data_IF_278910985159
#
_entry.id   IF_278910985159
#
_cell.length_a   1.000
_cell.length_b   1.000
_cell.length_c   1.000
_cell.angle_alpha   90.00
_cell.angle_beta   90.00
_cell.angle_gamma   90.00
#
_symmetry.space_group_name_H-M   'P 1'
#
loop_
_entity.id
_entity.type
_entity.pdbx_description
1 polymer ?
#
# COMPACT_ATOMS: atom_id res chain seq x y z
N UNK A 1 -10.12 13.89 -10.77
CA UNK A 1 -8.60 13.40 -10.20
C UNK A 1 -8.44 12.50 -9.01
N UNK A 2 -7.72 11.31 -9.71
CA UNK A 2 -7.51 10.20 -8.61
C UNK A 2 -6.59 10.15 -7.83
N UNK A 3 -6.74 9.40 -6.88
CA UNK A 3 -5.83 9.08 -5.69
C UNK A 3 -5.33 8.00 -6.05
N UNK A 4 -3.88 7.75 -5.85
CA UNK A 4 -3.45 6.50 -6.13
C UNK A 4 -2.22 6.30 -5.07
N UNK A 5 -2.50 5.12 -4.54
CA UNK A 5 -2.14 4.45 -3.40
C UNK A 5 -0.67 3.70 -3.93
N UNK A 6 0.75 4.20 -3.45
CA UNK A 6 1.79 3.68 -3.77
C UNK A 6 2.21 3.09 -1.99
N UNK A 7 2.01 1.68 -2.35
CA UNK A 7 1.88 1.14 -0.48
C UNK A 7 2.70 0.28 -0.47
N UNK A 8 4.09 -0.08 -1.25
CA UNK A 8 5.17 -0.67 -0.68
C UNK A 8 6.22 -0.96 -2.09
N UNK A 9 6.39 -0.07 -2.92
CA UNK A 9 7.31 0.21 -3.66
C UNK A 9 8.95 0.28 -3.29
N UNK A 10 10.00 0.35 -4.22
CA UNK A 10 11.05 -0.27 -4.17
C UNK A 10 12.02 -0.22 -2.64
N UNK A 11 11.75 -0.36 -1.46
CA UNK A 11 11.86 0.04 -0.19
C UNK A 11 12.62 -1.23 0.71
N UNK A 12 13.80 -1.08 1.41
CA UNK A 12 13.94 -2.05 2.11
C UNK A 12 13.09 -2.24 3.39
N UNK A 13 13.12 -4.05 3.93
CA UNK A 13 11.92 -4.06 5.13
C UNK A 13 12.83 -2.91 6.34
N UNK A 14 13.17 -2.81 6.58
CA UNK A 14 13.76 -1.58 7.78
C UNK A 14 13.77 -0.28 7.58
N UNK A 15 12.90 0.45 6.59
CA UNK A 15 12.83 1.42 6.10
C UNK A 15 11.65 1.97 7.55
N UNK A 16 10.02 1.07 7.05
CA UNK A 16 9.27 1.90 7.78
C UNK A 16 8.64 0.24 8.58
N UNK A 17 8.31 0.45 10.30
CA UNK A 17 8.00 -0.79 10.70
C UNK A 17 6.18 -1.17 10.12
N UNK A 18 5.95 -0.66 9.46
CA UNK A 18 4.43 -0.82 8.63
C UNK A 18 4.52 -0.78 7.47
N UNK A 19 5.89 -0.98 6.90
CA UNK A 19 5.58 -1.42 5.40
C UNK A 19 5.33 -2.93 4.63
N UNK A 20 4.19 -2.74 4.03
CA UNK A 20 3.87 -3.67 3.61
C UNK A 20 5.01 -5.27 3.06
N UNK A 21 5.09 -6.50 3.17
CA UNK A 21 6.20 -6.78 2.05
C UNK A 21 5.54 -8.44 2.22
N UNK A 22 4.83 -8.68 2.84
CA UNK A 22 3.42 -10.28 2.22
C UNK A 22 2.12 -9.86 1.74
N UNK A 23 1.94 -10.92 0.92
CA UNK A 23 0.91 -10.86 0.03
C UNK A 23 -0.34 -10.14 1.25
N UNK A 24 -0.52 -10.88 2.09
CA UNK A 24 -1.97 -10.59 3.32
C UNK A 24 -1.90 -9.05 3.72
N UNK A 25 -0.57 -8.70 4.00
CA UNK A 25 -0.33 -7.56 4.37
C UNK A 25 -0.57 -6.06 3.54
N UNK A 26 -0.26 -6.42 2.03
CA UNK A 26 -0.46 -5.74 0.74
C UNK A 26 -1.94 -5.89 0.87
N UNK A 27 -2.70 -6.88 0.84
CA UNK A 27 -4.17 -6.78 0.54
C UNK A 27 -4.70 -5.92 1.52
N UNK A 28 -4.41 -5.85 2.75
CA UNK A 28 -5.26 -5.30 3.98
C UNK A 28 -4.72 -3.66 3.86
N UNK A 29 -4.03 -3.61 3.20
CA UNK A 29 -3.56 -2.05 3.40
C UNK A 29 -4.37 -1.54 2.35
N UNK A 30 -4.16 -2.23 0.82
CA UNK A 30 -4.92 -1.97 -0.19
C UNK A 30 -6.26 -1.84 0.27
N UNK A 31 -6.49 -2.71 0.39
CA UNK A 31 -7.90 -2.57 0.94
C UNK A 31 -8.41 -1.17 2.12
N UNK A 32 -7.73 -0.30 2.83
CA UNK A 32 -7.63 -0.09 3.57
C UNK A 32 -7.77 1.66 2.65
N UNK A 33 -6.88 1.63 2.03
CA UNK A 33 -6.44 2.73 1.14
C UNK A 33 -7.69 3.30 -0.11
N UNK A 34 -8.40 1.68 -0.24
CA UNK A 34 -9.66 1.80 -1.25
C UNK A 34 -10.88 2.59 -0.32
N UNK A 35 -10.71 1.94 0.51
CA UNK A 35 -11.91 2.58 1.56
C UNK A 35 -11.66 3.74 2.22
N UNK A 36 -10.31 4.56 2.19
CA UNK A 36 -9.62 5.83 2.44
C UNK A 36 -10.13 6.93 0.77
N UNK A 37 -10.54 5.90 -0.30
CA UNK A 37 -10.94 6.77 -1.61
C UNK A 37 -9.72 6.83 -2.40
N UNK A 38 -8.70 5.38 -2.59
CA UNK A 38 -8.05 5.22 -3.53
C UNK A 38 -8.61 5.07 -4.80
N UNK A 39 -8.15 5.33 -5.81
CA UNK A 39 -8.65 4.67 -6.81
C UNK A 39 -7.64 4.00 -7.65
N UNK A 40 -6.91 4.24 -7.25
CA UNK A 40 -5.35 3.21 -8.01
C UNK A 40 -4.97 2.64 -6.73
N UNK A 41 -3.70 1.60 -7.33
CA UNK A 41 -3.15 1.00 -6.50
C UNK A 41 -1.76 0.49 -7.29
N UNK A 42 -0.82 1.11 -6.71
CA UNK A 42 0.50 1.25 -7.01
C UNK A 42 1.67 -0.21 -6.39
N UNK A 43 1.62 -1.38 -6.66
CA UNK A 43 2.60 -2.27 -5.73
C UNK A 43 4.21 -2.18 -6.56
#
# INVERSE_FOLDING_TARGET
>A
MIVQACINGARPRDFHPKLPLTAEAMASDAAACVAAGAAELHI
#
